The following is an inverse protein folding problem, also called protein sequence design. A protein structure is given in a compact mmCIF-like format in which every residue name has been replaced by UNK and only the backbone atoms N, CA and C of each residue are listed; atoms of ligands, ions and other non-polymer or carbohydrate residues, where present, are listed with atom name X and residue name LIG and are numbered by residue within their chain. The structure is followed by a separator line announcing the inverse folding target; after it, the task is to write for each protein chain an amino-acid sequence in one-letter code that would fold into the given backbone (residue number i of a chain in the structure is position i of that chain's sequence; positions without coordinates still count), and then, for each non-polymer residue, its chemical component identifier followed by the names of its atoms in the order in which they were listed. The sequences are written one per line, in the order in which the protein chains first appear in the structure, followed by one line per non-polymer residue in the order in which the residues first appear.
data_IF_073662401760
#
_entry.id   IF_073662401760
#
_cell.length_a   1.000
_cell.length_b   1.000
_cell.length_c   1.000
_cell.angle_alpha   90.00
_cell.angle_beta   90.00
_cell.angle_gamma   90.00
#
_symmetry.space_group_name_H-M   'P 1'
#
loop_
_entity.id
_entity.type
_entity.pdbx_description
1 polymer ?
#
# COMPACT_ATOMS: atom_id res chain seq x y z
N UNK A 1 -73.97 64.70 33.79
CA UNK A 1 -75.00 64.58 33.16
C UNK A 1 -74.49 63.00 33.07
N UNK A 2 -75.82 62.04 33.54
CA UNK A 2 -75.67 60.43 32.14
C UNK A 2 -74.14 59.38 32.41
N UNK A 3 -74.30 58.43 33.26
CA UNK A 3 -74.12 57.22 33.06
C UNK A 3 -72.90 56.53 32.88
N UNK A 4 -72.41 55.57 33.82
CA UNK A 4 -71.98 54.31 33.53
C UNK A 4 -71.62 53.76 32.18
N UNK A 5 -70.69 52.53 31.89
CA UNK A 5 -69.94 51.95 32.99
C UNK A 5 -68.92 50.95 32.44
N UNK A 6 -67.82 50.23 32.96
CA UNK A 6 -67.31 48.92 32.57
C UNK A 6 -66.80 48.01 31.49
N UNK A 7 -65.49 47.57 31.56
CA UNK A 7 -64.57 46.61 30.96
C UNK A 7 -63.42 46.89 30.30
N UNK A 8 -61.79 46.60 30.86
CA UNK A 8 -61.70 45.45 30.75
C UNK A 8 -61.14 45.00 29.76
N UNK A 9 -59.66 44.97 29.50
CA UNK A 9 -58.71 44.12 28.20
C UNK A 9 -57.49 44.37 27.94
N UNK A 10 -56.44 43.93 28.80
CA UNK A 10 -55.27 43.73 28.49
C UNK A 10 -55.11 42.98 27.36
N UNK A 11 -54.19 43.30 26.31
CA UNK A 11 -53.65 42.29 25.54
C UNK A 11 -52.26 42.77 25.02
N UNK A 12 -51.44 42.76 25.98
CA UNK A 12 -49.94 43.11 25.29
C UNK A 12 -49.30 41.61 24.58
N UNK A 13 -48.78 42.24 23.16
CA UNK A 13 -48.40 40.90 22.04
C UNK A 13 -46.90 41.06 23.07
N UNK A 14 -46.63 39.91 23.39
CA UNK A 14 -44.99 39.25 23.70
C UNK A 14 -44.55 39.38 21.90
N UNK A 15 -43.16 39.54 22.05
CA UNK A 15 -41.91 39.60 20.85
C UNK A 15 -41.76 38.34 21.21
N UNK A 16 -41.53 37.09 20.79
CA UNK A 16 -40.69 35.80 21.36
C UNK A 16 -39.58 36.07 20.27
N UNK A 17 -38.56 36.36 20.75
CA UNK A 17 -37.09 36.25 19.65
C UNK A 17 -37.31 34.85 19.96
N UNK A 18 -37.06 34.10 18.81
CA UNK A 18 -36.43 32.51 18.38
C UNK A 18 -34.79 32.77 18.53
N UNK A 19 -34.29 32.25 19.20
CA UNK A 19 -33.23 31.67 19.43
C UNK A 19 -33.08 30.06 18.62
N UNK A 20 -32.73 30.42 17.18
CA UNK A 20 -32.04 29.39 16.12
C UNK A 20 -30.83 28.55 16.71
N UNK A 21 -30.85 27.71 18.15
CA UNK A 21 -30.22 26.84 17.75
C UNK A 21 -29.88 26.14 17.22
N UNK A 22 -28.66 26.11 16.29
CA UNK A 22 -28.40 25.48 15.21
C UNK A 22 -27.69 24.14 15.60
N UNK A 23 -28.17 23.01 16.19
CA UNK A 23 -27.27 21.82 16.35
C UNK A 23 -26.89 21.15 15.51
N UNK A 24 -25.47 21.57 15.10
CA UNK A 24 -24.54 20.79 14.67
C UNK A 24 -24.74 19.17 14.38
N UNK A 25 -25.44 18.40 14.11
CA UNK A 25 -25.32 17.20 14.30
C UNK A 25 -23.97 17.02 13.45
N UNK A 26 -22.81 16.88 14.29
CA UNK A 26 -22.02 15.86 13.67
C UNK A 26 -22.09 14.12 13.22
N UNK A 27 -22.14 14.11 12.14
CA UNK A 27 -22.51 12.18 12.26
C UNK A 27 -21.02 12.13 12.30
N UNK A 28 -20.28 12.06 13.54
CA UNK A 28 -19.57 10.91 13.39
C UNK A 28 -20.29 9.88 12.72
N UNK A 29 -19.58 9.45 11.34
CA UNK A 29 -20.05 8.07 10.64
C UNK A 29 -19.41 7.18 11.97
N UNK A 30 -20.16 6.75 13.05
CA UNK A 30 -19.84 5.73 13.89
C UNK A 30 -19.37 4.13 12.95
N UNK A 31 -18.17 3.84 12.27
CA UNK A 31 -18.02 2.43 11.96
C UNK A 31 -18.10 1.80 12.70
N UNK A 32 -19.32 1.13 13.38
CA UNK A 32 -19.35 0.11 14.25
C UNK A 32 -19.02 -1.18 14.31
N UNK A 33 -17.83 -1.31 14.19
CA UNK A 33 -16.85 -2.61 15.31
C UNK A 33 -16.73 -2.24 16.33
N UNK A 34 -16.67 -2.83 17.69
CA UNK A 34 -16.42 -2.34 19.30
C UNK A 34 -14.97 -2.68 19.42
N UNK A 35 -14.14 -1.73 18.29
CA UNK A 35 -12.88 -1.87 17.98
C UNK A 35 -12.52 -0.90 18.41
N UNK A 36 -11.46 -0.71 19.49
CA UNK A 36 -10.72 0.77 19.85
C UNK A 36 -9.28 0.61 19.52
N UNK A 37 -8.40 1.21 18.68
CA UNK A 37 -7.14 1.64 19.01
C UNK A 37 -6.30 2.72 20.42
N UNK A 38 -5.53 2.42 20.51
CA UNK A 38 -5.06 3.52 21.82
C UNK A 38 -3.80 3.05 21.88
N UNK A 39 -3.01 4.37 21.95
CA UNK A 39 -1.08 4.19 22.44
C UNK A 39 -0.93 3.81 23.75
N UNK A 40 0.20 2.69 23.31
CA UNK A 40 0.74 2.14 25.04
C UNK A 40 1.32 3.24 24.90
N UNK A 41 2.58 2.70 24.44
CA UNK A 41 3.64 3.50 24.33
C UNK A 41 4.31 4.07 22.93
N UNK A 42 5.22 5.03 22.52
CA UNK A 42 5.91 5.28 21.83
C UNK A 42 7.56 5.76 22.20
N UNK A 43 8.40 4.80 20.94
CA UNK A 43 9.63 4.27 21.35
C UNK A 43 10.28 5.34 20.29
N UNK A 44 9.79 6.00 19.46
CA UNK A 44 10.17 7.12 18.61
C UNK A 44 10.34 6.39 17.18
N UNK A 45 10.88 5.16 16.82
CA UNK A 45 11.02 4.50 15.73
C UNK A 45 9.55 3.45 15.87
N UNK A 46 8.83 3.35 16.53
CA UNK A 46 8.10 2.36 16.51
C UNK A 46 7.10 2.15 17.68
N UNK A 47 6.03 3.26 17.62
CA UNK A 47 4.74 3.14 18.09
C UNK A 47 3.93 2.14 18.19
N UNK A 48 3.68 1.77 19.87
CA UNK A 48 3.19 0.41 20.77
C UNK A 48 1.72 1.00 20.65
N UNK A 49 0.67 0.05 20.24
CA UNK A 49 -0.75 0.71 20.33
C UNK A 49 -0.90 -0.94 20.46
N UNK A 50 -2.45 -0.25 21.79
CA UNK A 50 -3.46 -1.64 21.91
C UNK A 50 -4.36 -1.58 21.07
N UNK A 51 -4.91 -2.68 20.87
CA UNK A 51 -6.15 -2.86 20.06
C UNK A 51 -7.14 -4.04 21.10
N UNK A 52 -8.03 -2.94 21.82
CA UNK A 52 -9.18 -3.69 22.59
C UNK A 52 -10.51 -3.52 21.37
N UNK A 53 -11.71 -4.45 22.14
CA UNK A 53 -12.96 -4.69 21.55
C UNK A 53 -13.12 -6.66 21.59
N UNK A 54 -14.38 -6.56 21.43
CA UNK A 54 -14.97 -7.81 20.69
C UNK A 54 -14.52 -8.57 19.95
N UNK A 55 -13.71 -9.48 19.94
CA UNK A 55 -12.95 -10.48 18.60
C UNK A 55 -12.01 -9.79 17.89
N UNK A 56 -11.21 -8.84 18.58
CA UNK A 56 -10.32 -7.81 17.60
C UNK A 56 -9.50 -8.58 16.31
N UNK A 57 -9.51 -10.24 16.57
CA UNK A 57 -8.82 -10.56 15.38
C UNK A 57 -9.92 -11.13 14.32
N UNK A 58 -11.14 -11.21 14.35
CA UNK A 58 -11.55 -11.71 13.50
C UNK A 58 -12.17 -10.16 12.71
N UNK A 59 -12.29 -8.88 13.46
CA UNK A 59 -12.29 -7.74 12.70
C UNK A 59 -11.29 -7.43 11.96
N UNK A 60 -10.35 -7.40 12.45
CA UNK A 60 -8.73 -7.23 11.34
C UNK A 60 -9.00 -8.14 10.17
N UNK A 61 -9.34 -9.28 10.62
CA UNK A 61 -9.62 -10.51 9.15
C UNK A 61 -10.88 -9.81 8.38
N UNK A 62 -12.04 -9.78 8.58
CA UNK A 62 -13.51 -9.41 8.23
C UNK A 62 -13.12 -7.90 7.62
N UNK A 63 -13.18 -7.33 8.38
CA UNK A 63 -13.17 -5.61 8.28
C UNK A 63 -11.84 -4.98 8.02
N UNK A 64 -11.07 -5.65 7.36
CA UNK A 64 -9.70 -5.31 7.41
C UNK A 64 -8.98 -3.23 7.13
N UNK A 65 -10.23 -2.83 6.12
CA UNK A 65 -9.73 -1.37 5.75
C UNK A 65 -10.60 -0.48 6.79
N UNK A 66 -11.61 -1.35 7.56
CA UNK A 66 -11.95 -0.20 8.62
C UNK A 66 -11.22 -0.16 9.99
N UNK A 67 -10.42 -1.53 10.19
CA UNK A 67 -9.65 -1.81 11.22
C UNK A 67 -8.47 -1.00 11.24
N UNK A 68 -7.56 -0.97 9.99
CA UNK A 68 -6.78 0.31 9.28
C UNK A 68 -7.09 1.96 9.50
N UNK A 69 -8.11 1.70 9.42
CA UNK A 69 -8.69 3.39 9.46
C UNK A 69 -8.45 4.16 10.93
N UNK A 70 -9.13 3.07 12.17
CA UNK A 70 -9.40 2.81 13.56
C UNK A 70 -7.61 3.46 13.69
N UNK A 71 -6.89 2.00 13.52
CA UNK A 71 -5.45 1.93 14.09
C UNK A 71 -4.64 3.26 13.42
N UNK A 72 -4.58 3.79 12.27
CA UNK A 72 -4.17 5.10 11.49
C UNK A 72 -4.58 6.03 12.68
N UNK A 73 -5.74 6.73 12.72
CA UNK A 73 -6.59 7.48 13.31
C UNK A 73 -5.65 7.33 14.72
N UNK A 74 -6.00 6.69 15.33
CA UNK A 74 -5.55 6.68 16.78
C UNK A 74 -4.23 6.82 16.50
N UNK A 75 -2.85 5.96 15.70
CA UNK A 75 -1.71 7.17 15.48
C UNK A 75 -1.52 8.50 15.45
N UNK A 76 -2.38 8.81 14.44
CA UNK A 76 -2.57 10.72 14.06
C UNK A 76 -2.98 11.35 15.45
N UNK A 77 -3.43 10.83 16.69
CA UNK A 77 -3.88 11.43 17.66
C UNK A 77 -2.86 12.03 18.43
N UNK A 78 -1.71 11.12 18.10
CA UNK A 78 -0.35 11.17 18.65
C UNK A 78 0.64 11.74 18.50
N UNK A 79 0.74 11.45 16.74
CA UNK A 79 1.91 12.05 16.05
C UNK A 79 1.51 13.40 15.27
N UNK A 80 2.54 14.16 14.47
CA UNK A 80 1.98 15.14 13.67
C UNK A 80 1.51 14.14 12.07
N UNK A 81 1.13 14.89 11.17
CA UNK A 81 0.76 14.79 9.49
C UNK A 81 1.70 14.99 8.84
N UNK A 82 3.16 14.01 9.32
CA UNK A 82 4.39 13.95 8.51
C UNK A 82 4.78 12.56 8.00
N UNK A 83 3.51 11.48 8.17
CA UNK A 83 4.36 10.01 7.41
C UNK A 83 3.83 9.87 6.49
N UNK A 84 4.50 9.33 5.53
CA UNK A 84 4.09 8.77 4.07
C UNK A 84 3.83 7.41 4.05
N UNK A 85 3.96 6.81 5.37
CA UNK A 85 3.44 5.22 4.64
C UNK A 85 3.36 4.87 6.55
N UNK A 86 2.77 4.27 6.49
CA UNK A 86 2.56 3.00 8.08
C UNK A 86 2.91 1.74 7.96
N UNK A 87 3.52 1.03 8.93
CA UNK A 87 3.83 0.19 8.70
C UNK A 87 3.38 -0.78 9.84
N UNK A 88 2.59 -2.03 9.86
CA UNK A 88 2.56 -2.79 10.98
C UNK A 88 2.39 -4.03 11.26
N UNK A 89 2.93 -4.69 12.32
CA UNK A 89 2.77 -6.20 12.49
C UNK A 89 1.95 -6.09 14.01
N UNK A 90 2.03 -7.63 14.46
CA UNK A 90 1.07 -7.68 15.53
C UNK A 90 1.84 -9.06 16.42
N UNK A 91 1.62 -9.10 17.63
CA UNK A 91 2.32 -9.53 18.92
C UNK A 91 1.42 -10.84 18.76
N UNK A 92 -0.09 -10.75 18.29
CA UNK A 92 -1.15 -11.94 18.23
C UNK A 92 -0.81 -12.40 16.82
N UNK A 93 -1.75 -13.60 16.81
CA UNK A 93 -2.27 -14.28 15.16
C UNK A 93 -3.52 -13.80 14.70
N UNK A 94 -4.05 -13.41 13.83
CA UNK A 94 -4.86 -13.47 13.00
C UNK A 94 -4.07 -14.16 11.09
N UNK A 95 -5.27 -14.32 10.54
CA UNK A 95 -5.34 -15.09 9.34
C UNK A 95 -4.75 -13.55 8.35
N UNK A 96 -3.80 -13.90 8.11
CA UNK A 96 -3.76 -12.81 6.41
C UNK A 96 -4.44 -13.32 5.38
N UNK A 97 -5.15 -12.67 4.83
CA UNK A 97 -5.64 -12.77 3.64
C UNK A 97 -5.44 -13.59 2.44
N UNK A 98 -6.16 -14.95 2.10
CA UNK A 98 -5.94 -16.28 1.15
C UNK A 98 -6.42 -15.88 -0.22
N UNK A 99 -5.72 -16.02 -1.29
CA UNK A 99 -6.45 -16.15 -2.27
C UNK A 99 -5.42 -17.44 -3.21
N UNK A 100 -5.61 -17.01 -4.63
CA UNK A 100 -5.23 -18.03 -5.53
C UNK A 100 -4.37 -17.26 -6.58
N UNK A 101 -3.05 -18.09 -6.54
CA UNK A 101 -1.78 -17.88 -7.42
C UNK A 101 -2.00 -19.14 -8.51
N UNK A 102 -1.98 -18.72 -9.73
CA UNK A 102 -1.66 -19.29 -10.72
C UNK A 102 -2.50 -20.85 -10.50
N UNK A 103 -3.72 -20.80 -10.14
CA UNK A 103 -4.70 -21.87 -9.98
C UNK A 103 -4.55 -22.47 -8.70
N UNK A 104 -3.29 -22.21 -7.42
CA UNK A 104 -3.31 -22.81 -6.65
C UNK A 104 -3.45 -21.61 -5.57
N UNK A 105 -4.20 -22.46 -4.17
CA UNK A 105 -4.37 -21.55 -2.96
C UNK A 105 -2.80 -21.02 -2.33
N UNK A 106 -2.71 -19.68 -1.75
CA UNK A 106 -1.75 -18.86 -0.81
C UNK A 106 -2.04 -17.72 -0.10
N UNK A 107 -1.23 -17.76 0.83
CA UNK A 107 -1.58 -16.53 2.05
C UNK A 107 -0.51 -15.52 1.57
N UNK A 108 -0.96 -13.99 1.71
CA UNK A 108 0.00 -12.90 2.09
C UNK A 108 0.64 -13.03 2.98
N UNK A 109 1.84 -13.44 2.19
CA UNK A 109 3.19 -12.90 3.31
C UNK A 109 3.31 -11.28 4.18
N UNK A 110 2.77 -10.84 3.49
CA UNK A 110 2.07 -8.92 3.56
C UNK A 110 1.09 -8.22 2.47
N UNK A 111 0.68 -7.40 2.98
CA UNK A 111 0.00 -6.53 2.02
C UNK A 111 0.27 -5.00 2.49
N UNK A 112 0.05 -4.32 0.81
CA UNK A 112 -0.50 -2.97 0.39
C UNK A 112 -1.69 -2.42 0.53
N UNK A 113 -2.09 -1.58 1.18
CA UNK A 113 -3.39 -0.71 0.95
C UNK A 113 -2.82 0.58 0.51
N UNK A 114 -3.39 1.13 -0.78
CA UNK A 114 -3.68 2.15 -1.42
C UNK A 114 -4.78 3.17 -0.78
N UNK A 115 -3.75 4.41 0.30
CA UNK A 115 -4.79 5.67 0.66
C UNK A 115 -4.73 6.40 -0.57
N UNK A 116 -3.66 6.94 -1.06
CA UNK A 116 -3.46 8.12 -2.07
C UNK A 116 -3.07 7.87 -3.26
N UNK A 117 -2.85 8.05 -4.15
CA UNK A 117 -2.53 8.35 -5.44
C UNK A 117 -2.39 9.81 -6.06
N UNK A 118 -1.78 10.26 -5.77
CA UNK A 118 -1.11 11.97 -6.24
C UNK A 118 -0.26 12.00 -7.68
N UNK A 119 0.10 10.88 -7.96
CA UNK A 119 1.35 10.70 -9.13
C UNK A 119 0.50 10.35 -10.57
N UNK A 120 0.63 10.95 -11.70
CA UNK A 120 0.42 10.90 -12.93
C UNK A 120 0.94 9.79 -13.49
N UNK A 121 1.06 9.08 -14.88
CA UNK A 121 1.54 7.98 -15.64
C UNK A 121 1.47 6.80 -14.42
N UNK A 122 1.25 6.52 -13.36
CA UNK A 122 1.03 5.04 -12.39
C UNK A 122 0.40 3.92 -13.51
N UNK A 123 -0.76 4.61 -14.40
CA UNK A 123 -1.83 3.36 -14.70
C UNK A 123 -2.70 3.27 -13.67
N UNK A 124 -3.11 4.52 -12.90
CA UNK A 124 -3.88 4.35 -11.67
C UNK A 124 -4.84 5.75 -12.06
N UNK A 125 -5.72 6.14 -11.70
CA UNK A 125 -6.45 7.67 -11.51
C UNK A 125 -6.01 8.20 -10.13
N UNK A 126 -5.54 9.52 -10.11
CA UNK A 126 -5.56 10.02 -8.85
C UNK A 126 -6.87 9.80 -7.77
N UNK A 127 -6.26 9.64 -6.45
CA UNK A 127 -7.70 9.90 -5.75
C UNK A 127 -6.73 10.24 -4.13
N UNK A 128 -7.50 10.32 -3.23
CA UNK A 128 -7.15 10.72 -1.78
C UNK A 128 -7.78 10.24 -0.91
N UNK A 129 -7.52 9.52 0.03
CA UNK A 129 -8.69 8.91 1.12
C UNK A 129 -7.63 9.03 2.62
N UNK A 130 -6.74 9.86 2.85
CA UNK A 130 -6.11 9.93 3.73
C UNK A 130 -6.58 11.09 5.05
N UNK A 131 -7.28 11.34 4.61
CA UNK A 131 -8.59 11.99 5.98
C UNK A 131 -9.43 10.83 6.38
N UNK A 132 -9.67 9.89 5.96
CA UNK A 132 -10.29 9.02 6.34
C UNK A 132 -9.32 7.81 7.78
N UNK A 133 -8.11 8.10 7.41
CA UNK A 133 -7.27 7.66 8.07
C UNK A 133 -6.50 8.56 9.45
N UNK A 134 -7.27 9.81 9.18
CA UNK A 134 -7.10 10.93 10.29
C UNK A 134 -5.39 11.31 9.69
N UNK A 135 -5.35 11.09 8.54
CA UNK A 135 -3.62 12.27 8.15
C UNK A 135 -4.87 13.85 7.33
N UNK A 136 -3.77 14.60 7.09
CA UNK A 136 -3.81 15.84 6.71
C UNK A 136 -3.84 15.98 5.06
N UNK A 137 -3.39 14.59 4.50
CA UNK A 137 -3.21 14.77 2.98
C UNK A 137 -1.60 13.98 2.98
N UNK A 138 -1.04 13.98 3.73
CA UNK A 138 0.12 13.21 3.39
C UNK A 138 0.47 11.68 3.38
N UNK A 139 -0.73 11.42 4.17
CA UNK A 139 -0.31 9.33 3.92
C UNK A 139 -0.56 8.81 2.91
N UNK A 140 0.14 8.25 2.40
CA UNK A 140 0.06 7.36 0.68
C UNK A 140 -0.18 5.75 0.98
N UNK A 141 -0.24 5.02 1.87
CA UNK A 141 -0.31 3.99 2.39
C UNK A 141 -0.35 3.30 3.27
N UNK A 142 -0.69 1.87 3.57
CA UNK A 142 -0.78 1.08 4.78
C UNK A 142 -0.22 -0.43 4.27
N UNK A 143 0.65 -0.84 5.06
CA UNK A 143 1.53 -1.78 4.97
C UNK A 143 1.22 -2.49 6.15
N UNK A 144 0.33 -4.15 5.70
CA UNK A 144 0.28 -5.30 7.26
C UNK A 144 1.27 -6.30 6.90
N UNK A 145 2.06 -6.88 8.47
CA UNK A 145 2.96 -7.49 7.66
C UNK A 145 3.04 -8.88 8.58
N UNK A 146 1.26 -8.72 9.44
CA UNK A 146 1.08 -9.95 9.95
C UNK A 146 1.92 -9.88 11.55
N UNK A 147 1.28 -11.26 12.20
CA UNK A 147 2.07 -11.99 13.21
C UNK A 147 3.61 -12.18 13.52
N UNK A 148 4.04 -11.30 14.21
CA UNK A 148 5.85 -10.85 14.44
C UNK A 148 6.67 -12.58 14.28
N UNK A 149 6.10 -13.27 15.17
CA UNK A 149 6.57 -14.69 15.21
C UNK A 149 6.51 -15.66 14.49
N UNK A 150 5.30 -15.27 13.26
CA UNK A 150 5.58 -16.03 12.10
C UNK A 150 6.63 -16.22 11.00
N UNK A 151 7.24 -14.24 11.58
CA UNK A 151 8.02 -13.80 10.55
C UNK A 151 10.19 -14.52 11.00
N UNK A 152 10.85 -14.61 10.05
CA UNK A 152 12.01 -14.64 10.27
C UNK A 152 12.40 -13.54 10.59
N UNK A 153 13.18 -13.02 11.59
CA UNK A 153 13.56 -11.89 11.96
C UNK A 153 14.82 -11.36 12.50
N UNK A 154 15.88 -12.90 12.74
CA UNK A 154 16.79 -12.90 13.21
C UNK A 154 17.77 -12.42 11.82
N UNK A 155 18.73 -11.40 11.63
CA UNK A 155 19.42 -10.79 10.60
C UNK A 155 20.63 -11.90 10.20
N UNK A 156 20.85 -12.84 11.18
CA UNK A 156 22.17 -13.90 10.89
C UNK A 156 21.19 -15.49 10.10
N UNK A 157 19.81 -15.58 10.01
CA UNK A 157 19.16 -16.38 9.07
C UNK A 157 19.31 -16.49 7.85
N UNK A 158 19.21 -16.90 7.05
CA UNK A 158 19.08 -16.76 5.39
C UNK A 158 17.54 -16.36 5.07
N UNK A 159 16.49 -17.16 5.48
CA UNK A 159 15.35 -16.51 5.22
C UNK A 159 15.03 -14.85 6.02
N UNK A 160 15.97 -14.66 6.57
CA UNK A 160 15.95 -12.93 7.03
C UNK A 160 15.52 -12.29 6.00
N UNK A 161 15.85 -12.62 4.65
CA UNK A 161 16.08 -12.04 3.32
C UNK A 161 14.56 -12.17 2.63
N UNK A 162 13.84 -12.82 3.18
CA UNK A 162 11.91 -12.65 2.98
C UNK A 162 11.28 -11.82 3.31
N UNK A 163 11.86 -11.25 4.84
CA UNK A 163 10.95 -10.26 5.19
C UNK A 163 11.47 -8.81 4.46
N UNK A 164 12.85 -8.66 4.50
CA UNK A 164 12.98 -7.60 3.41
C UNK A 164 12.32 -7.83 2.47
N UNK A 165 12.11 -8.69 1.44
CA UNK A 165 11.77 -8.73 0.38
C UNK A 165 10.04 -8.09 0.63
N UNK A 166 9.87 -8.82 1.01
CA UNK A 166 8.20 -8.57 1.55
C UNK A 166 7.65 -7.19 1.25
N UNK A 167 8.23 -6.59 2.47
CA UNK A 167 8.20 -5.01 3.03
C UNK A 167 8.45 -4.37 1.79
N UNK A 168 9.56 -4.38 0.82
CA UNK A 168 9.83 -4.18 -0.28
C UNK A 168 9.16 -4.23 -1.26
N UNK A 169 8.46 -5.20 -1.55
CA UNK A 169 7.93 -5.69 -2.41
C UNK A 169 5.99 -4.93 -2.14
N UNK A 170 6.20 -4.90 -1.08
CA UNK A 170 4.83 -4.40 -0.59
C UNK A 170 4.53 -2.70 -0.56
N UNK A 171 5.91 -2.31 -0.04
CA UNK A 171 5.66 -0.31 -0.62
C UNK A 171 6.13 -0.24 -2.09
N UNK A 172 6.51 -0.96 -2.93
CA UNK A 172 6.86 -1.00 -4.49
C UNK A 172 5.34 -1.24 -5.31
N UNK A 173 3.89 -1.57 -4.23
CA UNK A 173 2.83 -1.87 -4.83
C UNK A 173 2.37 0.11 -4.99
N UNK A 174 2.81 0.98 -3.74
CA UNK A 174 2.42 2.27 -4.42
C UNK A 174 2.85 3.21 -5.73
N UNK A 175 3.49 2.11 -6.60
CA UNK A 175 3.96 2.92 -7.54
C UNK A 175 3.95 1.79 -8.78
N UNK A 176 4.06 0.48 -8.49
CA UNK A 176 4.32 0.02 -9.69
C UNK A 176 2.92 -0.84 -10.03
N UNK A 177 3.09 -2.00 -11.12
CA UNK A 177 2.44 -2.86 -11.95
C UNK A 177 0.52 -2.52 -11.51
N UNK A 178 0.71 -1.11 -12.42
CA UNK A 178 -0.51 -0.76 -12.85
C UNK A 178 0.14 -0.49 -14.42
N UNK A 179 0.73 -0.17 -14.89
CA UNK A 179 0.80 0.57 -16.26
C UNK A 179 0.78 -0.47 -17.49
N UNK A 180 0.26 0.30 -18.43
CA UNK A 180 -0.56 -0.32 -19.50
C UNK A 180 0.50 -0.14 -20.41
N UNK A 181 0.86 -0.53 -21.96
CA UNK A 181 1.15 -0.10 -22.79
C UNK A 181 0.21 -0.18 -24.33
N UNK A 182 1.38 0.40 -24.70
CA UNK A 182 0.16 0.55 -26.18
C UNK A 182 1.12 -0.46 -27.52
N UNK A 183 0.64 -1.45 -27.96
CA UNK A 183 0.81 -2.47 -29.11
C UNK A 183 1.49 -2.38 -29.76
N UNK A 184 1.99 -3.47 -30.57
CA UNK A 184 2.54 -2.52 -32.12
C UNK A 184 1.31 -2.47 -33.16
N UNK A 185 -0.28 -2.75 -32.32
CA UNK A 185 -0.92 -2.46 -33.35
C UNK A 185 -1.99 -1.04 -33.12
N UNK A 186 -1.29 -0.38 -32.21
CA UNK A 186 -1.67 0.84 -31.29
C UNK A 186 -2.87 0.89 -30.36
N UNK A 187 -3.22 -0.52 -30.88
CA UNK A 187 -4.07 -0.52 -29.15
C UNK A 187 -3.47 -1.11 -27.67
N UNK A 188 -4.36 -0.36 -26.25
CA UNK A 188 -3.45 -0.44 -25.18
C UNK A 188 -4.02 -1.88 -24.64
N UNK A 189 -2.84 -2.26 -23.82
CA UNK A 189 -2.93 -4.03 -23.65
C UNK A 189 -2.54 -3.36 -22.50
N UNK A 190 -2.90 -4.71 -21.40
CA UNK A 190 -2.62 -5.09 -20.15
C UNK A 190 -1.68 -6.33 -19.82
N UNK A 191 -0.82 -6.79 -20.65
CA UNK A 191 0.26 -8.09 -21.09
C UNK A 191 1.21 -7.59 -19.87
N UNK A 192 1.27 -6.74 -19.69
CA UNK A 192 2.34 -6.52 -18.75
C UNK A 192 2.18 -6.84 -17.13
N UNK A 193 0.99 -6.99 -17.25
CA UNK A 193 0.25 -7.11 -15.86
C UNK A 193 -0.37 -8.93 -15.49
N UNK A 194 -0.22 -9.35 -14.57
CA UNK A 194 -1.34 -10.44 -14.02
C UNK A 194 -2.68 -9.46 -13.35
N UNK A 195 -3.43 -9.45 -13.68
CA UNK A 195 -5.05 -9.56 -13.19
C UNK A 195 -5.72 -10.48 -12.25
N UNK A 196 -5.73 -10.11 -11.24
CA UNK A 196 -6.54 -10.99 -10.26
C UNK A 196 -7.64 -10.46 -9.54
N UNK A 197 -8.71 -11.66 -9.32
CA UNK A 197 -9.97 -11.23 -9.38
C UNK A 197 -10.66 -10.26 -8.28
N UNK A 198 -12.01 -10.12 -9.78
CA UNK A 198 -12.67 -8.82 -9.15
C UNK A 198 -13.57 -9.18 -7.53
N UNK A 199 -12.81 -8.76 -6.51
CA UNK A 199 -13.34 -8.62 -5.41
C UNK A 199 -11.87 -8.36 -4.20
N UNK A 200 -10.61 -8.76 -4.75
CA UNK A 200 -9.24 -8.15 -3.43
C UNK A 200 -9.16 -6.55 -4.36
N UNK A 201 -8.91 -5.42 -3.14
CA UNK A 201 -8.63 -4.01 -3.26
C UNK A 201 -7.29 -4.45 -4.55
N UNK A 202 -7.08 -4.18 -6.06
CA UNK A 202 -6.30 -3.50 -6.55
C UNK A 202 -5.40 -3.88 -6.06
N UNK A 203 -4.56 -5.39 -6.40
CA UNK A 203 -3.58 -5.64 -6.16
C UNK A 203 -2.88 -6.30 -7.55
N UNK A 204 -2.13 -5.93 -8.21
CA UNK A 204 -2.00 -6.46 -9.93
C UNK A 204 0.09 -6.55 -9.20
N UNK A 205 -0.07 -7.50 -10.11
CA UNK A 205 1.87 -7.85 -10.33
C UNK A 205 2.06 -7.85 -11.63
N UNK A 206 3.93 -7.75 -11.94
CA UNK A 206 4.30 -8.01 -13.37
C UNK A 206 3.76 -8.92 -14.01
N UNK A 207 3.10 -9.59 -14.95
CA UNK A 207 2.98 -10.53 -15.70
C UNK A 207 4.29 -11.39 -15.34
N UNK A 208 3.89 -13.03 -15.22
CA UNK A 208 5.18 -14.21 -15.57
C UNK A 208 5.83 -13.77 -17.04
N UNK A 209 5.13 -13.61 -18.01
CA UNK A 209 5.91 -13.55 -19.61
C UNK A 209 6.82 -12.04 -19.67
N UNK A 210 6.44 -11.15 -18.35
CA UNK A 210 7.51 -9.95 -18.75
C UNK A 210 8.47 -10.02 -17.96
N UNK A 211 9.81 -9.60 -19.00
CA UNK A 211 10.87 -9.69 -18.78
C UNK A 211 11.32 -8.72 -17.54
N UNK A 212 11.17 -8.41 -15.66
CA UNK A 212 11.45 -7.41 -15.11
C UNK A 212 12.85 -7.19 -14.79
N UNK A 213 13.75 -7.88 -15.04
CA UNK A 213 14.99 -7.86 -14.46
C UNK A 213 15.41 -8.76 -13.45
N UNK A 214 14.05 -9.45 -12.95
CA UNK A 214 14.05 -9.56 -11.40
C UNK A 214 13.77 -8.94 -10.43
N UNK A 215 12.42 -8.20 -10.95
CA UNK A 215 11.50 -7.22 -10.29
C UNK A 215 11.62 -8.00 -8.79
N UNK A 216 11.56 -6.88 -7.67
CA UNK A 216 10.37 -7.53 -6.38
C UNK A 216 8.99 -8.00 -6.53
N UNK A 217 7.94 -7.27 -7.38
CA UNK A 217 6.34 -7.51 -7.89
C UNK A 217 6.98 -7.99 -8.86
N UNK A 218 6.92 -9.38 -9.00
CA UNK A 218 7.06 -10.36 -9.76
C UNK A 218 7.30 -10.22 -11.21
N UNK A 219 7.12 -10.85 -12.40
CA UNK A 219 7.93 -11.25 -13.81
C UNK A 219 9.18 -11.99 -13.12
N UNK A 220 9.27 -12.28 -14.20
CA UNK A 220 10.80 -13.06 -14.33
C UNK A 220 11.98 -12.37 -15.07
N UNK A 221 12.90 -12.74 -14.69
CA UNK A 221 14.66 -12.50 -15.30
C UNK A 221 14.54 -12.81 -16.75
N UNK A 222 14.00 -12.99 -18.01
CA UNK A 222 13.96 -13.58 -19.20
C UNK A 222 15.56 -13.95 -20.12
N UNK A 223 16.28 -14.82 -20.02
CA UNK A 223 16.89 -14.37 -21.32
C UNK A 223 16.39 -15.25 -22.63
N UNK A 224 17.08 -14.82 -23.53
CA UNK A 224 16.49 -15.45 -24.86
C UNK A 224 17.58 -16.38 -25.53
N UNK A 225 17.00 -17.14 -25.89
CA UNK A 225 18.23 -18.46 -26.59
C UNK A 225 18.45 -18.29 -28.06
N UNK A 226 17.66 -17.04 -28.45
CA UNK A 226 17.79 -17.26 -30.19
C UNK A 226 17.28 -18.33 -30.78
N UNK A 227 16.27 -18.80 -30.27
CA UNK A 227 15.40 -20.12 -31.00
C UNK A 227 14.49 -20.00 -30.82
N UNK A 228 13.53 -18.88 -30.94
CA UNK A 228 12.28 -19.11 -29.68
C UNK A 228 11.72 -19.51 -28.79
N UNK A 229 12.99 -20.20 -27.61
CA UNK A 229 12.96 -20.30 -26.39
C UNK A 229 13.10 -19.67 -25.27
N UNK A 230 12.73 -19.29 -24.04
CA UNK A 230 13.64 -18.23 -22.96
C UNK A 230 13.95 -19.10 -21.57
N UNK A 231 14.54 -18.99 -21.07
CA UNK A 231 15.06 -19.02 -20.19
C UNK A 231 15.24 -18.44 -19.08
N UNK A 232 14.31 -18.71 -17.71
CA UNK A 232 14.17 -17.50 -16.63
C UNK A 232 15.76 -18.07 -15.70
N UNK A 233 16.02 -16.87 -15.43
CA UNK A 233 17.22 -16.96 -14.39
C UNK A 233 16.78 -15.99 -13.43
N UNK A 234 17.39 -16.65 -12.13
CA UNK A 234 17.67 -16.23 -10.91
C UNK A 234 16.78 -14.54 -10.48
N UNK A 235 15.40 -14.53 -10.32
CA UNK A 235 14.81 -13.32 -10.05
C UNK A 235 14.62 -13.00 -8.60
N UNK A 236 13.25 -11.73 -8.30
CA UNK A 236 13.13 -11.64 -7.12
C UNK A 236 13.65 -10.89 -6.17
N UNK A 237 14.55 -10.06 -6.90
CA UNK A 237 16.03 -9.40 -5.81
C UNK A 237 16.23 -7.99 -5.64
N UNK A 238 15.43 -7.71 -6.93
CA UNK A 238 15.82 -6.05 -7.33
C UNK A 238 14.61 -5.23 -7.30
N UNK A 239 14.80 -3.69 -7.70
CA UNK A 239 13.74 -2.94 -8.43
C UNK A 239 14.33 -3.28 -9.59
N UNK A 240 13.44 -3.47 -10.91
CA UNK A 240 13.59 -3.33 -12.36
C UNK A 240 13.41 -1.61 -12.76
N UNK A 241 14.52 -1.55 -14.10
CA UNK A 241 14.40 -0.21 -14.34
C UNK A 241 13.01 0.84 -14.29
N UNK A 242 12.03 -0.47 -15.11
CA UNK A 242 11.01 0.22 -14.90
C UNK A 242 10.30 0.71 -13.45
N UNK A 243 10.43 0.19 -12.40
CA UNK A 243 10.15 -0.09 -11.36
C UNK A 243 10.55 1.33 -10.85
N UNK A 244 11.75 1.55 -10.90
CA UNK A 244 12.46 2.24 -10.38
C UNK A 244 12.13 3.74 -11.39
N UNK A 245 11.49 4.05 -12.47
CA UNK A 245 11.27 4.78 -13.25
C UNK A 245 9.70 5.53 -12.56
N UNK A 246 8.80 4.26 -12.03
CA UNK A 246 7.60 4.33 -11.64
C UNK A 246 7.37 5.35 -10.19
N UNK A 247 8.37 4.46 -9.42
CA UNK A 247 9.02 5.60 -8.26
C UNK A 247 9.56 6.51 -8.53
N UNK A 248 10.21 7.10 -9.62
CA UNK A 248 10.71 8.73 -9.65
C UNK A 248 11.79 8.60 -9.38
N UNK A 249 13.07 7.59 -9.45
CA UNK A 249 14.13 7.40 -9.11
C UNK A 249 15.26 7.83 -10.09
N UNK A 250 14.55 7.39 -11.91
CA UNK A 250 15.49 7.32 -12.29
C UNK A 250 14.77 7.87 -14.08
N UNK A 251 15.19 8.67 -14.53
CA UNK A 251 14.47 9.11 -16.09
C UNK A 251 13.91 7.90 -16.64
N UNK A 252 13.39 8.26 -18.19
CA UNK A 252 12.87 7.38 -19.08
C UNK A 252 14.00 6.79 -19.80
N UNK A 253 15.08 7.67 -19.70
CA UNK A 253 16.08 7.20 -20.81
C UNK A 253 17.03 5.94 -20.02
N UNK A 254 16.73 5.56 -18.63
CA UNK A 254 17.65 4.94 -17.95
C UNK A 254 17.05 3.55 -17.79
N UNK A 255 15.62 3.63 -18.60
CA UNK A 255 14.77 2.49 -18.57
C UNK A 255 14.90 1.46 -20.27
N UNK A 256 15.72 0.40 -20.10
CA UNK A 256 15.98 -0.14 -21.35
C UNK A 256 14.52 -0.44 -22.33
N UNK A 257 14.16 -1.29 -23.57
CA UNK A 257 13.37 -2.06 -23.96
C UNK A 257 13.68 -3.47 -22.91
N UNK A 258 12.37 -3.63 -23.00
CA UNK A 258 11.98 -4.94 -22.18
C UNK A 258 11.21 -5.65 -23.23
N UNK A 259 11.38 -7.19 -22.79
CA UNK A 259 11.00 -8.39 -23.34
C UNK A 259 9.39 -8.82 -22.44
N UNK A 260 8.65 -8.59 -23.37
CA UNK A 260 7.39 -9.40 -23.04
C UNK A 260 7.29 -10.93 -23.93
N UNK A 261 7.28 -11.56 -23.31
CA UNK A 261 7.20 -13.24 -24.12
C UNK A 261 5.20 -13.21 -24.77
N UNK A 262 4.90 -13.65 -25.98
CA UNK A 262 3.38 -13.77 -26.42
C UNK A 262 3.45 -15.14 -26.41
N UNK A 263 2.88 -16.20 -25.41
CA UNK A 263 2.56 -17.05 -25.53
C UNK A 263 0.86 -17.50 -24.94
N UNK A 264 -0.05 -18.05 -25.31
CA UNK A 264 -1.51 -17.71 -24.92
C UNK A 264 -1.53 -19.00 -24.03
N UNK A 265 -0.48 -20.29 -24.11
CA UNK A 265 -1.13 -21.53 -23.19
C UNK A 265 -0.35 -21.26 -22.30
N UNK A 266 0.56 -19.91 -21.86
CA UNK A 266 1.12 -20.10 -20.04
C UNK A 266 -0.12 -18.58 -20.15
N UNK A 267 -0.25 -19.52 -18.51
CA UNK A 267 -1.28 -18.21 -17.37
C UNK A 267 0.20 -17.57 -17.15
N UNK A 268 -0.30 -16.29 -17.29
CA UNK A 268 0.19 -15.26 -16.67
C UNK A 268 0.56 -14.43 -15.14
N UNK A 269 -0.12 -15.36 -14.65
CA UNK A 269 -0.37 -15.54 -13.15
C UNK A 269 0.50 -16.08 -12.38
N UNK A 270 1.14 -17.04 -12.66
CA UNK A 270 2.21 -17.71 -12.70
C UNK A 270 3.05 -16.60 -11.26
N UNK A 271 3.98 -17.46 -10.54
CA UNK A 271 4.78 -16.76 -9.30
C UNK A 271 6.25 -16.91 -10.21
N UNK A 272 7.23 -15.96 -10.36
CA UNK A 272 8.08 -16.21 -11.02
C UNK A 272 9.08 -17.28 -10.93
N UNK A 273 9.92 -18.18 -11.97
CA UNK A 273 10.44 -19.33 -11.56
C UNK A 273 12.10 -19.25 -11.87
N UNK A 274 12.95 -20.61 -11.50
CA UNK A 274 14.35 -19.89 -11.99
C UNK A 274 14.73 -21.38 -12.25
N UNK A 275 15.16 -21.06 -13.82
CA UNK A 275 15.14 -22.60 -14.38
C UNK A 275 14.60 -23.15 -15.62
N UNK A 276 13.52 -22.28 -15.62
CA UNK A 276 12.34 -23.00 -16.47
C UNK A 276 12.74 -22.46 -17.70
N UNK A 277 12.47 -23.07 -19.09
CA UNK A 277 12.40 -22.87 -20.24
C UNK A 277 11.42 -22.78 -20.93
N UNK A 278 10.69 -22.17 -21.50
CA UNK A 278 9.34 -21.58 -22.08
C UNK A 278 9.42 -21.42 -23.84
N UNK A 279 8.64 -21.59 -24.31
CA UNK A 279 8.47 -21.42 -25.69
C UNK A 279 7.41 -20.23 -25.85
N UNK A 280 7.97 -19.10 -27.22
CA UNK A 280 6.48 -17.88 -27.38
C UNK A 280 7.80 -16.94 -28.37
N UNK A 281 6.98 -16.07 -28.91
CA UNK A 281 7.16 -14.48 -29.71
C UNK A 281 7.78 -13.46 -28.82
N UNK A 282 9.24 -13.26 -29.22
CA UNK A 282 9.29 -12.19 -28.06
C UNK A 282 9.04 -10.60 -28.93
N UNK A 283 8.44 -9.98 -27.75
CA UNK A 283 7.51 -9.20 -27.89
C UNK A 283 8.64 -7.60 -27.38
N UNK A 284 9.33 -6.67 -27.85
CA UNK A 284 9.36 -5.83 -26.99
C UNK A 284 8.73 -4.66 -26.73
N UNK A 285 9.14 -4.27 -25.99
CA UNK A 285 7.89 -3.15 -24.97
C UNK A 285 9.04 -2.21 -24.47
N UNK A 286 8.66 -0.59 -24.77
CA UNK A 286 9.62 0.28 -24.63
C UNK A 286 8.98 0.96 -23.36
N UNK A 287 9.45 2.24 -23.06
CA UNK A 287 8.97 3.00 -22.01
C UNK A 287 8.20 3.91 -22.60
N UNK A 288 8.32 4.17 -24.29
CA UNK A 288 7.76 5.16 -24.67
C UNK A 288 6.31 4.75 -24.92
N UNK A 289 6.21 3.15 -24.97
CA UNK A 289 4.69 2.63 -25.74
C UNK A 289 4.09 2.29 -24.03
N UNK A 290 4.51 2.31 -23.11
CA UNK A 290 4.26 2.73 -21.28
C UNK A 290 3.64 4.27 -21.61
N UNK A 291 4.26 4.79 -21.53
CA UNK A 291 4.29 6.91 -21.79
C UNK A 291 3.09 7.39 -22.62
N UNK A 292 2.76 6.29 -23.74
CA UNK A 292 1.74 6.57 -24.70
C UNK A 292 0.58 5.90 -24.45
N UNK A 293 0.31 5.16 -23.32
CA UNK A 293 -0.73 4.62 -23.35
C UNK A 293 -1.02 5.43 -21.71
N UNK A 294 -0.29 5.35 -20.56
CA UNK A 294 -0.48 6.21 -19.41
C UNK A 294 0.04 7.60 -18.90
N UNK A 295 0.59 7.90 -19.87
CA UNK A 295 1.10 9.46 -19.51
C UNK A 295 2.75 8.54 -19.10
N UNK A 296 3.17 10.54 -19.24
CA UNK A 296 4.46 10.49 -18.80
C UNK A 296 4.33 10.79 -17.19
N UNK A 297 5.32 9.87 -16.25
CA UNK A 297 5.33 10.36 -15.13
C UNK A 297 5.71 11.57 -14.38
N UNK A 298 4.29 12.00 -14.00
CA UNK A 298 3.89 13.30 -13.43
C UNK A 298 4.02 13.19 -11.82
N UNK A 299 4.64 13.85 -10.65
CA UNK A 299 6.27 14.43 -10.96
C UNK A 299 7.64 13.69 -11.64
N UNK A 300 8.30 14.02 -12.43
CA UNK A 300 9.25 13.50 -13.00
C UNK A 300 10.27 13.23 -12.37
N UNK A 301 11.20 12.56 -12.54
CA UNK A 301 12.36 11.60 -11.61
C UNK A 301 13.01 13.11 -10.71
N UNK A 302 13.30 13.95 -11.69
CA UNK A 302 13.74 15.30 -11.37
C UNK A 302 13.45 15.65 -10.15
N UNK A 303 11.93 15.66 -10.25
CA UNK A 303 11.01 16.64 -9.47
C UNK A 303 10.37 15.84 -8.17
N UNK A 304 10.36 14.51 -8.23
CA UNK A 304 9.50 13.75 -7.70
C UNK A 304 10.14 13.42 -6.19
N UNK A 305 9.41 13.09 -4.94
CA UNK A 305 10.02 12.75 -3.78
C UNK A 305 11.11 11.94 -3.35
N UNK A 306 12.24 12.11 -2.45
CA UNK A 306 13.33 11.52 -2.58
C UNK A 306 13.06 11.01 -1.04
N UNK A 307 12.63 11.34 -0.53
CA UNK A 307 12.67 11.28 0.85
C UNK A 307 11.19 10.98 1.53
N UNK A 308 10.65 9.63 1.58
CA UNK A 308 9.38 9.82 2.92
C UNK A 308 9.79 9.20 4.29
N UNK A 309 8.69 9.52 5.07
CA UNK A 309 8.72 8.84 6.77
C UNK A 309 7.96 8.13 7.04
N UNK A 310 8.40 6.74 7.11
CA UNK A 310 7.53 5.75 7.60
C UNK A 310 7.59 5.63 9.27
N UNK A 311 6.08 5.42 9.60
CA UNK A 311 5.80 4.88 10.98
C UNK A 311 5.35 3.17 10.94
N UNK A 312 6.50 2.67 12.19
CA UNK A 312 6.08 1.34 12.51
C UNK A 312 5.33 1.33 13.70
N UNK A 313 3.83 0.53 13.72
CA UNK A 313 3.00 0.28 14.58
C UNK A 313 3.48 -1.53 14.84
N UNK A 314 3.74 -1.45 16.17
CA UNK A 314 3.19 -2.80 17.16
C UNK A 314 2.11 -3.00 17.36
N UNK A 315 1.34 -3.75 16.88
CA UNK A 315 -0.11 -3.86 17.90
C UNK A 315 -0.29 -5.11 18.38
N UNK A 316 -1.03 -4.94 20.04
CA UNK A 316 -0.93 -5.42 20.94
C UNK A 316 -2.34 -6.34 21.17
N UNK A 317 -2.74 -6.82 21.98
CA UNK A 317 -3.96 -7.14 23.31
C UNK A 317 -3.89 -6.53 24.55
N UNK A 318 -4.60 -6.03 24.67
CA UNK A 318 -5.04 -4.94 25.82
C UNK A 318 -4.40 -6.00 27.60
N UNK A 319 -3.24 -5.31 27.90
CA UNK A 319 -2.39 -5.34 29.09
C UNK A 319 -1.18 -6.83 28.59
N UNK A 320 -0.98 -7.21 27.00
CA UNK A 320 -0.32 -8.30 26.57
C UNK A 320 1.25 -7.44 26.22
N UNK A 321 1.48 -6.31 25.93
CA UNK A 321 2.33 -5.72 25.33
C UNK A 321 4.09 -6.43 26.06
N UNK A 322 4.48 -6.76 25.24
CA UNK A 322 6.43 -7.60 25.94
C UNK A 322 7.49 -6.58 24.95
N UNK A 323 7.81 -5.63 26.08
CA UNK A 323 8.78 -4.73 25.31
C UNK A 323 9.96 -5.90 24.40
N UNK A 324 10.17 -7.16 24.74
CA UNK A 324 11.37 -7.88 23.75
C UNK A 324 10.42 -7.76 22.02
N UNK A 325 9.54 -7.42 22.11
CA UNK A 325 8.70 -7.17 20.83
C UNK A 325 9.20 -6.23 19.79
N UNK A 326 8.54 -5.31 20.54
CA UNK A 326 9.24 -3.58 20.25
C UNK A 326 10.76 -3.90 19.82
N UNK A 327 11.83 -4.80 20.89
CA UNK A 327 13.26 -5.06 20.14
C UNK A 327 13.44 -5.30 19.31
N UNK A 328 12.31 -6.34 18.71
CA UNK A 328 12.51 -7.34 17.11
C UNK A 328 12.30 -5.96 16.17
N UNK A 329 11.27 -5.45 16.22
CA UNK A 329 11.25 -4.30 15.43
C UNK A 329 12.09 -3.60 15.23
N UNK A 330 12.40 -3.00 16.31
CA UNK A 330 13.83 -1.85 16.46
C UNK A 330 15.09 -2.02 15.98
N UNK A 331 15.75 -3.44 15.85
CA UNK A 331 16.30 -4.48 15.15
C UNK A 331 16.15 -4.38 13.50
N UNK A 332 14.54 -4.91 13.57
CA UNK A 332 14.34 -4.67 11.60
C UNK A 332 14.38 -3.63 10.75
N UNK A 333 14.09 -2.54 11.40
CA UNK A 333 14.10 -1.12 10.98
C UNK A 333 15.27 -0.29 9.98
N UNK A 334 16.67 -0.77 10.96
CA UNK A 334 17.82 -0.02 10.33
C UNK A 334 18.00 -1.44 9.10
N UNK A 335 17.68 -2.61 9.07
CA UNK A 335 18.00 -3.04 8.22
C UNK A 335 16.97 -2.91 7.07
N UNK A 336 15.74 -2.80 6.90
CA UNK A 336 15.01 -2.33 5.92
C UNK A 336 15.83 -1.14 5.27
N UNK A 337 15.50 0.06 6.27
CA UNK A 337 16.66 1.07 5.87
C UNK A 337 17.96 0.85 4.78
N UNK A 338 18.46 -0.35 5.31
CA UNK A 338 19.89 -0.04 4.52
C UNK A 338 19.89 -1.28 3.23
N UNK A 339 18.78 -2.29 2.93
CA UNK A 339 18.26 -3.26 2.54
C UNK A 339 17.57 -2.15 1.08
N UNK A 340 16.72 -1.35 1.59
CA UNK A 340 16.05 -0.42 0.55
C UNK A 340 17.10 0.13 -0.16
N UNK A 341 17.63 0.78 0.57
CA UNK A 341 18.95 2.08 -0.41
C UNK A 341 19.75 0.94 -1.21
N UNK A 342 19.84 0.02 -0.48
CA UNK A 342 20.51 -0.76 -1.75
C UNK A 342 19.91 -1.71 -3.15
N UNK A 343 18.19 -1.64 -2.95
CA UNK A 343 17.20 -1.89 -4.10
C UNK A 343 17.60 -0.70 -4.71
N UNK A 344 17.60 0.68 -4.29
CA UNK A 344 17.71 1.79 -5.27
C UNK A 344 18.64 2.73 -5.63
N UNK A 345 19.85 1.92 -5.11
CA UNK A 345 21.30 2.70 -5.57
C UNK A 345 21.42 3.39 -4.83
N UNK A 346 20.41 4.01 -3.82
CA UNK A 346 20.94 5.06 -2.70
C UNK A 346 20.08 6.29 -3.36
N UNK A 347 19.41 6.34 -4.35
CA UNK A 347 18.88 7.39 -5.01
C UNK A 347 17.31 7.18 -4.29
N UNK A 348 17.11 6.23 -3.65
CA UNK A 348 15.54 6.09 -2.93
C UNK A 348 15.23 7.10 -1.33
N UNK A 349 14.24 6.62 -1.20
CA UNK A 349 14.07 7.48 0.57
C UNK A 349 14.49 7.61 1.66
N UNK A 350 15.30 8.26 2.08
CA UNK A 350 15.27 8.41 3.18
C UNK A 350 15.66 9.66 3.91
N UNK A 351 15.19 10.43 5.01
CA UNK A 351 15.46 11.55 5.44
C UNK A 351 15.63 11.04 7.13
N UNK A 352 16.25 12.12 7.68
CA UNK A 352 16.48 12.09 9.12
C UNK A 352 15.43 11.31 9.97
N UNK A 353 16.01 10.70 10.57
CA UNK A 353 15.80 10.45 12.14
C UNK A 353 15.53 11.04 13.03
#
# INVERSE_FOLDING_TARGET
MSFEGRGVGNGVRLLAVAAAFIFCILTASGYAGDMEASLVEDFGDVTVMSLDGDDVVQELEDNASDSRRTIANAFYETHGDDYDFLVMFTDFEFDMPRYTIGGEPAQAAGYYSSIKNDTDGLGQAPFDLSDDYGSAGRLQGFITMGHLYNLETDPMEPDFSKLMRTMSHELLHRFAADARFVDATGAESEALLWNYDPGAENRRHWSYLLDTDGSLLYGNDWQDNGDGTFTSLPGRKYYSPLDLYLMGLVDKSEVPPMLLIDNPDINPEKLPQTGVTISGDALTVTIEDIIAAVGERIPSAANAPKEFKVGFILLTKPGEFLEKDYLVLSRIIPQWKMWFSALTDGRGPWGRL
#
